data_IF_892781177043
#
_entry.id   IF_892781177043
#
_cell.length_a   1.000
_cell.length_b   1.000
_cell.length_c   1.000
_cell.angle_alpha   90.00
_cell.angle_beta   90.00
_cell.angle_gamma   90.00
#
_symmetry.space_group_name_H-M   'P 1'
#
loop_
_entity.id
_entity.type
_entity.pdbx_description
1 polymer ?
#
# COMPACT_ATOMS: atom_id res chain seq x y z
N UNK A 1 -9.63 -11.76 -17.85
CA UNK A 1 -8.60 -11.32 -17.00
C UNK A 1 -9.24 -10.57 -16.16
N UNK A 2 -9.02 -10.76 -14.52
CA UNK A 2 -10.25 -10.38 -13.11
C UNK A 2 -8.89 -9.55 -12.53
N UNK A 3 -9.25 -8.20 -12.34
CA UNK A 3 -8.83 -7.46 -11.70
C UNK A 3 -9.38 -6.58 -10.97
N UNK A 4 -9.40 -6.17 -9.83
CA UNK A 4 -10.15 -5.69 -9.53
C UNK A 4 -9.68 -3.82 -8.17
N UNK A 5 -9.75 -2.60 -8.33
CA UNK A 5 -9.60 -1.67 -7.36
C UNK A 5 -9.73 -1.80 -6.30
N UNK A 6 -8.87 -1.87 -5.10
CA UNK A 6 -9.33 -1.79 -3.61
C UNK A 6 -9.02 -0.50 -2.81
N UNK A 7 -9.84 0.21 -2.18
CA UNK A 7 -9.22 1.28 -1.35
C UNK A 7 -9.10 0.64 0.12
N UNK A 8 -9.03 1.21 0.94
CA UNK A 8 -8.20 1.02 2.48
C UNK A 8 -9.80 0.80 3.33
N UNK A 9 -11.22 1.28 2.51
CA UNK A 9 -12.33 0.80 3.29
C UNK A 9 -12.88 -0.35 2.84
N UNK A 10 -12.14 -1.15 1.30
CA UNK A 10 -12.61 -2.48 1.57
C UNK A 10 -11.94 -3.35 2.31
N UNK A 11 -10.66 -3.18 3.11
CA UNK A 11 -9.99 -3.69 3.82
C UNK A 11 -10.32 -3.94 5.16
N UNK A 12 -10.12 -5.01 5.60
CA UNK A 12 -11.02 -5.87 6.71
C UNK A 12 -9.95 -4.94 8.19
N UNK A 13 -8.61 -5.16 7.87
CA UNK A 13 -7.64 -5.28 8.66
C UNK A 13 -7.40 -3.52 8.88
N UNK A 14 -8.42 -2.85 8.54
CA UNK A 14 -8.34 -1.46 8.10
C UNK A 14 -9.62 -1.08 8.79
N UNK A 15 -10.57 -1.80 9.16
CA UNK A 15 -12.22 -1.70 9.29
C UNK A 15 -12.42 -0.41 10.43
N UNK A 16 -11.07 -0.11 11.48
CA UNK A 16 -11.60 1.21 12.13
C UNK A 16 -11.26 2.71 11.34
N UNK A 17 -10.77 2.46 9.93
CA UNK A 17 -10.99 3.78 8.98
C UNK A 17 -12.16 4.19 8.80
N UNK A 18 -13.25 3.02 8.57
CA UNK A 18 -14.51 3.73 7.81
C UNK A 18 -15.01 4.40 9.02
N UNK A 19 -15.10 4.57 10.64
CA UNK A 19 -15.60 5.75 11.43
C UNK A 19 -14.63 6.84 10.96
N UNK A 20 -13.67 6.99 10.07
CA UNK A 20 -12.77 8.51 9.71
C UNK A 20 -13.20 8.87 8.68
N UNK A 21 -13.86 10.07 9.00
CA UNK A 21 -14.12 10.53 7.65
C UNK A 21 -13.49 11.34 6.88
N UNK A 22 -13.01 11.53 5.34
CA UNK A 22 -11.87 12.21 4.60
C UNK A 22 -12.07 13.32 4.94
N UNK A 23 -13.11 14.53 5.27
CA UNK A 23 -12.73 15.66 5.32
C UNK A 23 -12.71 15.75 6.57
N UNK A 24 -12.33 15.07 7.92
CA UNK A 24 -12.34 15.23 9.11
C UNK A 24 -10.48 14.69 9.32
N UNK A 25 -10.04 14.88 8.47
CA UNK A 25 -8.46 14.96 8.27
C UNK A 25 -7.79 15.58 7.42
N UNK A 26 -5.91 16.36 7.09
CA UNK A 26 -5.52 16.92 6.45
C UNK A 26 -4.07 15.83 6.36
N UNK A 27 -3.67 15.91 4.80
CA UNK A 27 -2.68 15.08 4.58
C UNK A 27 -1.63 15.68 5.65
N UNK A 28 -0.74 15.05 6.36
CA UNK A 28 0.00 15.26 7.28
C UNK A 28 1.99 14.70 6.95
N UNK A 29 2.91 15.03 6.95
CA UNK A 29 4.28 14.48 6.39
C UNK A 29 4.61 13.59 7.11
N UNK A 30 4.80 11.77 7.28
CA UNK A 30 4.92 10.55 8.01
C UNK A 30 6.19 9.94 7.19
N UNK A 31 7.65 9.49 7.54
CA UNK A 31 8.75 8.73 7.40
C UNK A 31 7.98 7.50 7.14
N UNK A 32 8.16 7.03 5.73
CA UNK A 32 8.35 5.72 5.41
C UNK A 32 8.58 4.72 6.37
N UNK A 33 9.65 4.78 6.99
CA UNK A 33 9.83 3.66 8.39
C UNK A 33 9.07 3.80 9.37
N UNK A 34 8.45 4.88 9.28
CA UNK A 34 7.04 5.28 10.65
C UNK A 34 5.94 4.50 9.97
N UNK A 35 5.44 5.01 8.77
CA UNK A 35 4.49 4.14 8.62
C UNK A 35 4.80 2.89 8.15
N UNK A 36 5.26 2.00 7.94
CA UNK A 36 5.97 1.00 7.58
C UNK A 36 5.59 -0.10 8.97
N UNK A 37 6.31 0.54 10.13
CA UNK A 37 6.28 -0.06 11.43
C UNK A 37 4.71 0.56 12.03
N UNK A 38 3.68 0.98 11.84
CA UNK A 38 2.56 1.10 12.05
C UNK A 38 1.58 0.07 11.44
N UNK A 39 1.64 -0.12 10.08
CA UNK A 39 1.26 -0.92 9.37
C UNK A 39 1.79 -2.35 9.84
N UNK A 40 2.53 -2.27 9.87
CA UNK A 40 3.01 -4.01 10.99
C UNK A 40 2.40 -4.37 12.36
N UNK A 41 2.23 -3.17 13.20
CA UNK A 41 1.92 -2.99 14.11
C UNK A 41 0.39 -3.13 13.98
N UNK A 42 -0.61 -2.63 13.44
CA UNK A 42 -1.52 -3.35 12.89
C UNK A 42 -2.06 -4.26 12.47
N UNK A 43 -1.20 -5.10 11.95
CA UNK A 43 -1.32 -6.59 11.41
C UNK A 43 -0.76 -7.87 12.27
N UNK A 44 -0.99 -7.04 13.71
CA UNK A 44 0.02 -8.16 14.17
C UNK A 44 1.31 -8.39 14.16
N UNK A 45 2.30 -7.89 13.12
CA UNK A 45 3.30 -8.48 12.40
C UNK A 45 4.35 -8.20 13.94
N UNK A 46 4.53 -9.49 14.47
CA UNK A 46 5.75 -9.89 15.47
C UNK A 46 6.75 -10.35 15.03
N UNK A 47 7.96 -9.46 15.48
CA UNK A 47 9.44 -10.61 14.86
C UNK A 47 10.13 -8.90 14.00
N UNK A 48 11.79 -9.26 13.77
CA UNK A 48 12.41 -8.78 13.31
C UNK A 48 12.33 -9.38 11.40
N UNK A 49 11.39 -8.97 11.20
CA UNK A 49 11.49 -9.65 9.36
C UNK A 49 12.47 -9.02 8.80
N UNK A 50 13.72 -9.84 8.90
CA UNK A 50 14.47 -9.24 7.79
C UNK A 50 13.58 -9.39 6.62
N UNK A 51 13.92 -8.86 5.98
CA UNK A 51 13.77 -8.31 4.31
C UNK A 51 13.17 -9.69 3.64
N UNK A 52 11.77 -10.57 3.40
CA UNK A 52 11.69 -11.45 2.82
C UNK A 52 11.48 -11.01 1.44
N UNK A 53 11.56 -9.49 1.11
CA UNK A 53 11.26 -8.96 -0.16
C UNK A 53 12.27 -7.71 -0.42
N UNK A 54 13.45 -8.74 -0.49
CA UNK A 54 14.53 -7.96 -0.47
C UNK A 54 14.15 -7.33 -1.86
N UNK A 55 14.82 -6.48 -2.62
CA UNK A 55 14.89 -5.80 -3.77
C UNK A 55 13.68 -5.58 -4.46
N UNK A 56 12.18 -6.02 -3.73
CA UNK A 56 11.20 -5.87 -4.76
C UNK A 56 10.15 -5.08 -3.96
N UNK A 57 9.87 -5.06 -2.94
CA UNK A 57 8.79 -4.23 -2.62
C UNK A 57 9.05 -3.61 -0.77
N UNK A 58 8.97 -2.82 -0.55
CA UNK A 58 8.64 -2.15 1.05
C UNK A 58 8.27 -2.88 2.05
N UNK A 59 7.03 -3.70 1.60
CA UNK A 59 6.72 -4.50 2.32
C UNK A 59 5.80 -5.17 1.80
N UNK A 60 6.07 -6.73 2.49
CA UNK A 60 5.22 -7.92 1.73
C UNK A 60 4.68 -8.40 3.24
N UNK A 61 3.15 -9.04 3.22
CA UNK A 61 2.43 -10.12 4.34
C UNK A 61 1.62 -10.36 3.85
N UNK A 62 1.23 -11.24 4.59
CA UNK A 62 0.11 -12.41 4.25
C UNK A 62 -1.05 -12.27 5.44
N UNK A 63 -0.91 -11.12 6.05
CA UNK A 63 -2.17 -10.82 7.39
C UNK A 63 -2.77 -9.99 6.98
N UNK A 64 -3.15 -9.04 5.65
CA UNK A 64 -3.93 -8.15 5.44
C UNK A 64 -5.06 -9.33 5.14
N UNK A 65 -6.53 -8.67 5.60
CA UNK A 65 -8.15 -9.58 5.34
C UNK A 65 -8.70 -8.68 4.45
N UNK A 66 -9.09 -9.32 3.92
CA UNK A 66 -10.14 -8.62 2.43
C UNK A 66 -11.28 -9.54 2.48
N UNK A 67 -12.37 -9.67 2.81
CA UNK A 67 -13.94 -10.34 3.02
C UNK A 67 -13.87 -11.73 3.70
N UNK A 68 -12.88 -11.50 4.86
CA UNK A 68 -12.95 -11.97 5.98
C UNK A 68 -11.66 -13.73 5.42
N UNK A 69 -11.36 -13.09 4.47
CA UNK A 69 -9.77 -14.02 4.04
C UNK A 69 -8.43 -13.76 3.92
N UNK A 70 -7.47 -13.49 4.73
CA UNK A 70 -6.30 -13.72 4.47
C UNK A 70 -5.57 -13.50 2.83
N UNK A 71 -5.14 -12.60 2.60
CA UNK A 71 -4.81 -12.25 1.35
C UNK A 71 -3.14 -11.61 1.33
N UNK A 72 -2.21 -12.16 0.37
CA UNK A 72 -0.75 -11.61 0.25
C UNK A 72 -1.11 -10.82 -0.23
N UNK A 73 -0.06 -9.47 0.50
CA UNK A 73 -0.24 -8.03 -0.34
C UNK A 73 1.26 -7.84 -0.13
N UNK A 74 1.61 -6.57 -1.31
CA UNK A 74 2.54 -6.38 -1.18
C UNK A 74 2.48 -4.44 -1.22
N UNK A 75 3.21 -4.11 -0.40
CA UNK A 75 3.09 -2.58 -0.26
C UNK A 75 4.43 -1.81 -1.23
N UNK A 76 4.17 -0.53 -2.05
CA UNK A 76 5.44 0.25 -2.37
C UNK A 76 5.04 2.05 -0.98
N UNK A 77 6.04 1.69 -0.14
CA UNK A 77 5.61 3.04 0.41
C UNK A 77 6.82 3.96 0.42
N UNK A 78 6.07 5.37 0.28
CA UNK A 78 6.76 6.81 0.19
C UNK A 78 6.27 7.68 1.27
N UNK A 79 7.49 7.97 1.82
CA UNK A 79 7.06 9.15 3.32
C UNK A 79 7.69 10.54 2.98
N UNK A 80 7.72 11.26 3.43
CA UNK A 80 8.42 12.36 3.52
C UNK A 80 9.85 12.77 3.24
N UNK A 81 10.61 11.79 2.67
CA UNK A 81 11.60 11.96 1.96
C UNK A 81 11.53 12.42 0.91
N UNK A 82 10.65 11.84 -0.54
CA UNK A 82 10.03 12.40 -1.61
C UNK A 82 9.21 13.78 -1.46
N UNK A 83 9.32 14.44 -2.24
CA UNK A 83 8.41 15.87 -2.28
C UNK A 83 7.81 16.03 -3.04
N UNK A 84 6.37 16.89 -3.31
CA UNK A 84 5.49 16.90 -4.20
C UNK A 84 4.72 15.80 -4.69
N UNK A 85 3.74 15.90 -5.58
CA UNK A 85 3.21 15.11 -6.01
C UNK A 85 4.08 13.50 -6.40
N UNK A 86 4.07 12.58 -6.02
CA UNK A 86 3.92 11.02 -6.74
C UNK A 86 3.83 10.76 -7.94
N UNK A 87 5.23 10.70 -8.44
CA UNK A 87 4.95 9.93 -10.01
C UNK A 87 6.37 9.02 -10.04
N UNK A 88 6.02 7.97 -11.22
CA UNK A 88 6.68 7.33 -11.32
C UNK A 88 7.86 7.39 -11.25
N UNK A 89 8.85 8.30 -11.77
CA UNK A 89 10.17 8.60 -11.54
C UNK A 89 10.54 8.91 -10.17
N UNK A 90 9.60 9.18 -8.86
CA UNK A 90 10.43 9.04 -7.72
C UNK A 90 9.96 7.64 -7.13
N UNK A 91 9.66 6.53 -7.39
CA UNK A 91 9.40 5.16 -7.25
C UNK A 91 10.44 4.35 -7.70
N UNK A 92 11.58 4.59 -6.79
CA UNK A 92 12.78 3.83 -7.01
C UNK A 92 13.71 4.74 -7.65
N UNK A 93 15.06 4.38 -8.23
CA UNK A 93 16.26 5.11 -8.68
C UNK A 93 16.24 5.42 -10.18
N UNK A 94 15.31 3.75 -10.44
CA UNK A 94 15.14 4.02 -11.80
C UNK A 94 13.83 4.17 -12.55
N UNK A 95 12.72 4.69 -11.07
CA UNK A 95 11.51 4.26 -11.36
C UNK A 95 10.74 3.03 -11.91
N UNK A 96 11.04 1.98 -11.25
CA UNK A 96 10.94 0.87 -11.77
C UNK A 96 10.17 -0.07 -10.77
N UNK A 97 9.93 0.97 -9.52
CA UNK A 97 9.86 -0.01 -8.43
C UNK A 97 8.68 -0.65 -8.16
N UNK A 98 7.24 -0.08 -8.99
CA UNK A 98 6.02 -0.31 -8.93
C UNK A 98 6.20 -1.90 -10.01
N UNK A 99 7.10 -1.69 -11.23
CA UNK A 99 7.14 -2.85 -11.97
C UNK A 99 7.81 -4.11 -10.62
N UNK A 100 8.85 -3.95 -10.69
CA UNK A 100 9.73 -4.58 -8.88
C UNK A 100 8.06 -5.14 -8.01
N UNK A 101 7.40 -4.24 -7.71
CA UNK A 101 6.36 -4.41 -6.76
C UNK A 101 5.80 -5.57 -7.08
N UNK A 102 5.51 -6.09 -8.44
CA UNK A 102 4.53 -6.92 -9.29
C UNK A 102 5.71 -8.21 -9.65
N UNK A 103 6.30 -8.53 -9.08
CA UNK A 103 7.35 -9.83 -9.11
C UNK A 103 7.57 -10.40 -8.14
N UNK A 104 6.62 -10.20 -6.99
CA UNK A 104 6.22 -10.68 -5.74
C UNK A 104 4.82 -11.54 -5.96
N UNK A 105 5.17 -12.22 -5.01
CA UNK A 105 3.81 -13.26 -5.44
C UNK A 105 2.34 -12.45 -4.46
N UNK A 106 2.18 -11.69 -4.54
CA UNK A 106 1.21 -10.92 -3.68
C UNK A 106 -0.22 -11.26 -4.61
N UNK A 107 -1.19 -10.65 -3.89
CA UNK A 107 -2.55 -10.78 -4.51
C UNK A 107 -3.25 -9.31 -4.49
N UNK A 108 -1.99 -8.63 -3.56
CA UNK A 108 -3.07 -7.00 -3.52
C UNK A 108 -1.71 -6.33 -3.62
N UNK A 109 -1.87 -5.22 -4.39
CA UNK A 109 -0.59 -4.39 -4.71
C UNK A 109 -1.14 -2.94 -4.36
N UNK A 110 0.01 -2.55 -3.47
CA UNK A 110 -0.76 -1.24 -2.81
C UNK A 110 0.65 -0.05 -2.95
N UNK A 111 0.44 1.13 -3.30
CA UNK A 111 1.34 2.31 -3.71
C UNK A 111 0.69 3.61 -2.50
N UNK A 112 1.58 3.64 -1.37
CA UNK A 112 1.22 4.01 -0.64
C UNK A 112 2.03 5.91 -0.65
N UNK A 113 1.45 6.73 -0.39
CA UNK A 113 2.18 8.11 -0.31
C UNK A 113 1.33 8.83 0.75
N UNK A 114 2.21 9.58 1.30
CA UNK A 114 1.79 10.79 2.75
C UNK A 114 1.07 12.58 2.37
N UNK A 115 0.99 12.17 0.69
CA UNK A 115 0.53 12.98 -0.40
C UNK A 115 -0.03 12.80 -1.61
N UNK A 116 -0.25 13.83 -2.02
CA UNK A 116 -0.88 13.47 -3.25
C UNK A 116 -0.08 12.42 -4.44
N UNK A 117 -0.81 11.72 -5.04
CA UNK A 117 0.18 10.41 -5.88
C UNK A 117 -0.97 11.01 -7.49
N UNK A 118 0.28 11.23 -8.15
CA UNK A 118 0.27 11.03 -9.71
C UNK A 118 -1.26 10.15 -10.11
N UNK A 119 -1.58 10.46 -11.27
CA UNK A 119 -2.88 9.44 -12.15
C UNK A 119 -1.72 8.20 -12.76
N UNK A 120 -1.13 9.16 -13.01
CA UNK A 120 -0.06 8.04 -13.56
C UNK A 120 0.66 6.36 -12.84
N UNK A 121 0.28 6.73 -11.27
CA UNK A 121 1.25 5.91 -10.63
C UNK A 121 -0.16 5.04 -10.38
N UNK A 122 -1.52 5.25 -10.37
CA UNK A 122 -2.67 3.83 -10.65
C UNK A 122 -2.87 2.87 -11.96
N UNK A 123 -2.47 4.41 -13.30
CA UNK A 123 -2.89 3.67 -14.67
C UNK A 123 -1.71 2.73 -14.15
N UNK A 124 -0.22 2.51 -13.97
CA UNK A 124 0.66 1.66 -13.76
C UNK A 124 0.25 0.35 -13.08
N UNK A 125 -0.16 0.54 -11.66
CA UNK A 125 -0.50 -0.19 -11.11
C UNK A 125 -2.01 -0.84 -11.63
N UNK A 126 -2.98 -1.24 -12.68
CA UNK A 126 -3.82 -1.06 -13.19
C UNK A 126 -2.94 -2.13 -14.13
N UNK A 127 -1.78 -1.55 -15.25
CA UNK A 127 -1.68 -2.25 -16.09
C UNK A 127 -0.72 -3.33 -15.80
N UNK A 128 -0.16 -3.06 -14.76
CA UNK A 128 0.60 -4.37 -14.28
C UNK A 128 -0.38 -5.75 -13.51
N UNK A 129 -1.13 -5.18 -13.24
CA UNK A 129 -2.54 -5.87 -12.39
C UNK A 129 -2.69 -6.43 -13.34
N UNK A 130 -2.95 -6.73 -14.70
CA UNK A 130 -4.03 -6.90 -15.61
C UNK A 130 -2.88 -7.85 -16.37
N UNK A 131 -1.92 -7.68 -16.61
CA UNK A 131 -0.71 -8.55 -17.00
C UNK A 131 -0.48 -9.70 -15.89
N UNK A 132 -0.40 -9.27 -14.90
CA UNK A 132 -0.15 -10.61 -13.94
C UNK A 132 -1.21 -11.33 -13.66
N UNK A 133 -2.61 -10.89 -13.60
CA UNK A 133 -3.75 -11.61 -13.34
C UNK A 133 -3.90 -12.41 -15.16
N UNK A 134 -3.57 -12.29 -15.89
CA UNK A 134 -3.63 -13.01 -17.35
C UNK A 134 -2.32 -14.06 -17.19
N UNK A 135 -1.23 -13.74 -16.78
CA UNK A 135 0.11 -14.52 -16.81
C UNK A 135 -0.28 -15.71 -15.79
N UNK A 136 -1.00 -15.27 -14.64
CA UNK A 136 -1.17 -16.25 -13.38
C UNK A 136 -2.22 -17.19 -13.38
N UNK A 137 -3.46 -16.63 -14.34
CA UNK A 137 -4.87 -17.41 -14.21
C UNK A 137 -5.23 -16.93 -13.11
N UNK A 138 -4.98 -15.61 -12.20
CA UNK A 138 -5.97 -15.36 -11.00
C UNK A 138 -6.27 -14.30 -10.67
N UNK A 139 -7.26 -13.91 -10.01
CA UNK A 139 -7.42 -12.68 -9.48
C UNK A 139 -6.18 -11.48 -8.55
N UNK A 140 -6.29 -10.65 -9.78
CA UNK A 140 -5.01 -9.25 -8.27
C UNK A 140 -6.18 -8.45 -8.46
N UNK A 141 -5.90 -7.83 -7.28
CA UNK A 141 -6.13 -6.81 -6.36
C UNK A 141 -4.88 -5.60 -6.47
N UNK A 142 -5.41 -4.10 -7.17
CA UNK A 142 -4.43 -3.32 -6.92
C UNK A 142 -5.20 -1.67 -6.03
N UNK A 143 -4.49 -0.88 -5.76
CA UNK A 143 -5.38 0.40 -5.10
C UNK A 143 -3.90 1.32 -4.75
N UNK A 144 -4.27 2.60 -4.26
CA UNK A 144 -3.57 3.49 -3.65
C UNK A 144 -3.85 3.81 -2.36
N UNK A 145 -3.09 4.38 -1.38
CA UNK A 145 -3.60 4.71 -0.46
C UNK A 145 -2.66 5.96 -0.47
N UNK A 146 -3.82 7.35 -0.56
CA UNK A 146 -3.08 8.90 -0.68
C UNK A 146 -2.72 9.39 0.92
N UNK A 147 -2.52 10.76 0.64
CA UNK A 147 -2.31 11.02 2.14
C UNK A 147 -3.37 11.26 2.90
N UNK A 148 -4.61 11.36 2.32
CA UNK A 148 -5.92 11.40 3.10
C UNK A 148 -5.69 10.24 3.81
N UNK A 149 -6.20 9.41 2.86
CA UNK A 149 -6.06 7.43 3.19
C UNK A 149 -5.10 7.28 4.66
N UNK A 150 -3.65 7.90 4.42
CA UNK A 150 -2.97 7.49 5.26
C UNK A 150 -2.78 7.79 6.93
N UNK A 151 -3.28 9.56 6.47
CA UNK A 151 -4.03 9.97 7.68
C UNK A 151 -5.34 9.52 8.41
N UNK A 152 -6.16 8.72 7.31
CA UNK A 152 -7.28 7.96 8.17
C UNK A 152 -6.71 6.87 8.77
N UNK A 153 -5.95 6.07 8.03
CA UNK A 153 -5.31 5.40 8.99
C UNK A 153 -4.54 5.54 10.15
N UNK A 154 -3.40 6.52 10.20
CA UNK A 154 -2.84 7.16 11.61
C UNK A 154 -4.18 7.33 12.37
N UNK A 155 -5.05 8.14 11.96
CA UNK A 155 -6.37 8.44 13.21
C UNK A 155 -7.03 7.29 13.53
N UNK A 156 -6.97 6.36 13.04
CA UNK A 156 -8.39 5.54 13.13
C UNK A 156 -7.48 4.13 14.37
N UNK A 157 -5.65 3.95 13.81
CA UNK A 157 -4.88 3.79 14.70
C UNK A 157 -3.59 4.34 15.51
N UNK A 158 -4.11 5.19 16.59
CA UNK A 158 -3.18 5.92 16.87
C UNK A 158 -2.32 5.48 17.91
N UNK A 159 -2.15 4.50 18.79
CA UNK A 159 -1.69 3.73 19.67
C UNK A 159 -0.38 3.02 18.25
N UNK A 160 -0.60 2.28 17.42
CA UNK A 160 0.22 2.00 16.66
C UNK A 160 1.22 2.66 16.04
N UNK A 161 1.14 3.86 15.54
CA UNK A 161 1.76 5.14 15.19
C UNK A 161 2.80 6.14 15.83
N UNK A 162 2.64 5.36 17.56
CA UNK A 162 3.17 6.00 18.58
C UNK A 162 4.89 5.38 18.25
#
# INVERSE_FOLDING_TARGET
MNVEEVTIDDIDSFKKVKTILSSSVKSKPIYEKKFKLGLKKILGEEGKFTDWGGETDDMFTNRILLKGKRISTSFGLKGRGTKGTLTPRKMGKNGDQIQRLFRSSASIFFVQYYSLIDPSIMEQLKQFAIAKSAIENRKIYYGIIEGIDTQRIIKAYPEKFK
#
